data_IF_445522599006
#
_entry.id   IF_445522599006
#
_cell.length_a   1.000
_cell.length_b   1.000
_cell.length_c   1.000
_cell.angle_alpha   90.00
_cell.angle_beta   90.00
_cell.angle_gamma   90.00
#
_symmetry.space_group_name_H-M   'P 1'
#
loop_
_entity.id
_entity.type
_entity.pdbx_description
1 polymer ?
#
# COMPACT_ATOMS: atom_id res chain seq x y z
N UNK A 1 -17.68 -0.22 13.30
CA UNK A 1 -16.06 0.43 14.80
C UNK A 1 -16.36 1.85 14.46
N UNK A 2 -16.16 2.18 15.56
CA UNK A 2 -15.98 3.81 15.97
C UNK A 2 -14.42 3.84 15.39
N UNK A 3 -14.43 5.21 15.08
CA UNK A 3 -12.73 5.28 14.97
C UNK A 3 -11.78 5.72 16.27
N UNK A 4 -12.25 5.72 17.12
CA UNK A 4 -11.44 6.13 18.24
C UNK A 4 -11.17 4.67 19.25
N UNK A 5 -12.17 3.61 18.80
CA UNK A 5 -12.18 2.30 19.30
C UNK A 5 -10.73 1.83 18.43
N UNK A 6 -10.61 1.93 17.10
CA UNK A 6 -10.05 1.24 16.45
C UNK A 6 -8.42 2.17 16.41
N UNK A 7 -8.00 3.19 16.93
CA UNK A 7 -6.96 4.52 17.35
C UNK A 7 -6.48 3.31 18.51
N UNK A 8 -7.00 3.19 19.31
CA UNK A 8 -6.88 2.38 20.52
C UNK A 8 -6.36 1.04 20.27
N UNK A 9 -7.43 0.18 19.78
CA UNK A 9 -6.56 -1.38 19.40
C UNK A 9 -5.55 -1.00 18.61
N UNK A 10 -5.38 -0.35 17.57
CA UNK A 10 -4.33 0.21 16.56
C UNK A 10 -2.85 0.47 17.39
N UNK A 11 -3.21 0.88 19.08
CA UNK A 11 -2.34 1.40 19.75
C UNK A 11 -1.70 0.59 20.47
N UNK A 12 -2.89 -0.63 20.96
CA UNK A 12 -2.70 -1.95 21.87
C UNK A 12 -1.57 -2.78 20.71
N UNK A 13 -1.97 -3.10 19.43
CA UNK A 13 -0.97 -3.92 18.31
C UNK A 13 0.43 -3.08 18.25
N UNK A 14 0.45 -2.19 18.32
CA UNK A 14 1.72 -1.13 18.10
C UNK A 14 2.50 -1.26 19.77
N UNK A 15 2.35 -1.88 20.83
CA UNK A 15 2.77 -2.34 21.93
C UNK A 15 3.86 -3.23 21.58
N UNK A 16 3.19 -4.37 21.05
CA UNK A 16 3.59 -5.42 20.64
C UNK A 16 4.81 -5.57 19.58
N UNK A 17 4.90 -4.25 18.37
CA UNK A 17 5.68 -4.55 17.21
C UNK A 17 6.86 -3.33 17.66
N UNK A 18 7.83 -3.77 17.51
CA UNK A 18 9.40 -3.03 17.94
C UNK A 18 9.21 -2.02 16.29
N UNK A 19 9.67 -1.09 16.82
CA UNK A 19 10.29 -0.41 15.53
C UNK A 19 9.41 -0.04 14.70
N UNK A 20 8.24 0.20 14.89
CA UNK A 20 7.17 0.51 13.88
C UNK A 20 7.26 2.69 14.30
N UNK A 21 7.66 3.57 13.11
CA UNK A 21 8.02 4.60 12.94
C UNK A 21 6.67 5.72 12.92
N UNK A 22 5.49 5.11 11.66
CA UNK A 22 4.34 5.86 10.82
C UNK A 22 3.70 4.54 10.61
N UNK A 23 2.12 5.18 10.84
CA UNK A 23 1.59 3.58 10.26
C UNK A 23 0.00 5.34 9.62
N UNK A 24 -0.07 4.80 7.83
CA UNK A 24 -0.70 5.51 7.25
C UNK A 24 -1.99 4.68 7.04
N UNK A 25 -3.67 5.10 6.91
CA UNK A 25 -4.51 4.84 5.85
C UNK A 25 -4.45 5.30 4.79
N UNK A 26 -4.18 4.67 3.70
CA UNK A 26 -4.53 5.11 2.28
C UNK A 26 -5.53 4.52 1.39
N UNK A 27 -5.71 4.52 0.04
CA UNK A 27 -5.92 3.99 -0.73
C UNK A 27 -7.83 4.12 -1.18
N UNK A 28 -8.67 3.51 -1.30
CA UNK A 28 -10.04 3.80 -1.60
C UNK A 28 -11.27 4.21 -0.08
N UNK A 29 -10.49 4.27 0.55
CA UNK A 29 -11.35 4.69 1.79
C UNK A 29 -10.96 6.36 2.31
N UNK A 30 -10.03 6.75 1.26
CA UNK A 30 -9.82 8.39 1.53
C UNK A 30 -10.44 9.10 0.28
N UNK A 31 -10.66 8.36 -0.89
CA UNK A 31 -11.27 9.49 -1.81
C UNK A 31 -12.60 8.98 -2.00
N UNK A 32 -13.67 8.18 -1.43
CA UNK A 32 -14.86 7.64 -1.30
C UNK A 32 -14.88 6.92 -2.40
N UNK A 33 -14.49 6.18 -3.40
CA UNK A 33 -14.53 5.34 -4.35
C UNK A 33 -13.43 4.00 -3.88
N UNK A 34 -14.88 3.16 -3.38
CA UNK A 34 -14.53 1.63 -3.29
C UNK A 34 -14.59 0.98 -4.66
N UNK A 35 -12.95 0.62 -4.59
CA UNK A 35 -13.00 -0.71 -5.90
C UNK A 35 -12.96 -2.23 -5.36
N UNK A 36 -12.96 -3.16 -6.38
CA UNK A 36 -13.09 -4.44 -5.64
C UNK A 36 -11.97 -4.69 -5.22
N UNK A 37 -10.63 -4.32 -4.51
CA UNK A 37 -9.51 -5.43 -3.81
C UNK A 37 -9.31 -4.04 -2.82
N UNK A 38 -8.95 -4.77 -2.07
CA UNK A 38 -8.65 -4.03 -0.36
C UNK A 38 -10.05 -2.78 -0.30
N UNK A 39 -10.34 -3.47 1.48
CA UNK A 39 -11.27 -2.18 1.98
C UNK A 39 -10.27 -1.73 2.71
N UNK A 40 -9.16 -1.80 2.98
CA UNK A 40 -8.93 -1.22 4.39
C UNK A 40 -6.98 -1.46 3.62
N UNK A 41 -6.47 -0.29 3.33
CA UNK A 41 -4.75 -0.11 2.60
C UNK A 41 -4.01 0.78 3.76
N UNK A 42 -3.19 0.06 4.47
CA UNK A 42 -2.58 0.60 5.36
C UNK A 42 -0.67 0.97 5.14
N UNK A 43 -0.05 1.96 5.31
CA UNK A 43 1.25 1.61 5.03
C UNK A 43 1.77 1.94 6.63
N UNK A 44 3.11 0.68 6.36
CA UNK A 44 3.96 1.31 7.83
C UNK A 44 5.70 1.58 7.52
N UNK A 45 5.57 2.81 8.10
CA UNK A 45 7.34 2.93 8.37
C UNK A 45 7.92 2.34 9.40
N UNK A 46 8.77 1.09 9.19
CA UNK A 46 9.77 1.12 10.64
C UNK A 46 11.05 1.44 10.66
N UNK A 47 11.76 1.65 11.75
CA UNK A 47 13.40 1.87 12.06
C UNK A 47 14.07 0.72 11.30
N UNK A 48 15.43 1.62 11.10
CA UNK A 48 16.71 1.09 10.18
C UNK A 48 16.92 -0.31 11.69
N UNK A 49 17.38 -1.01 10.76
CA UNK A 49 17.77 -2.93 11.32
C UNK A 49 16.50 -3.41 11.69
N UNK A 50 15.46 -2.68 11.98
CA UNK A 50 14.35 -4.00 11.97
C UNK A 50 13.86 -4.76 10.52
N UNK A 51 13.55 -6.03 11.07
CA UNK A 51 13.06 -6.67 10.15
C UNK A 51 11.71 -6.31 10.05
N UNK A 52 11.61 -5.58 8.47
CA UNK A 52 10.78 -4.62 8.38
C UNK A 52 9.30 -5.79 7.54
N UNK A 53 9.79 -6.80 7.13
CA UNK A 53 8.76 -7.72 6.35
C UNK A 53 8.39 -8.79 7.03
N UNK A 54 8.75 -8.73 8.49
CA UNK A 54 7.88 -9.67 9.50
C UNK A 54 7.24 -8.54 10.31
N UNK A 55 7.75 -7.34 10.32
CA UNK A 55 5.90 -6.25 11.40
C UNK A 55 5.30 -5.80 10.36
N UNK A 56 5.58 -5.24 9.04
CA UNK A 56 4.63 -5.41 7.80
C UNK A 56 3.80 -7.14 8.03
N UNK A 57 3.97 -8.21 7.86
CA UNK A 57 2.96 -9.66 7.71
C UNK A 57 2.25 -9.51 9.32
N UNK A 58 3.06 -9.16 10.72
CA UNK A 58 2.28 -9.30 11.69
C UNK A 58 1.61 -8.32 12.02
N UNK A 59 1.80 -7.22 11.45
CA UNK A 59 0.54 -6.12 11.68
C UNK A 59 -0.43 -6.52 10.75
N UNK A 60 -0.22 -7.03 9.32
CA UNK A 60 -1.54 -7.08 8.48
C UNK A 60 -2.51 -8.20 8.90
N UNK A 61 -1.29 -8.97 9.79
CA UNK A 61 -2.65 -10.13 10.19
C UNK A 61 -2.85 -9.54 11.75
N UNK A 62 -2.75 -8.59 12.69
CA UNK A 62 -3.20 -8.30 13.81
C UNK A 62 -4.40 -7.17 12.94
N UNK A 63 -4.19 -6.64 12.20
CA UNK A 63 -5.38 -5.52 11.68
C UNK A 63 -6.71 -6.23 11.24
N UNK A 64 -5.74 -7.69 10.46
CA UNK A 64 -7.22 -8.72 9.90
C UNK A 64 -8.07 -9.24 11.22
N UNK A 65 -7.29 -9.66 12.32
CA UNK A 65 -8.06 -10.17 13.36
C UNK A 65 -9.03 -9.23 13.72
N UNK A 66 -8.56 -7.57 13.98
CA UNK A 66 -9.54 -6.55 14.43
C UNK A 66 -10.38 -5.83 13.63
N UNK A 67 -10.20 -6.02 12.23
CA UNK A 67 -11.32 -5.11 11.26
C UNK A 67 -12.58 -6.54 11.11
N UNK A 68 -11.70 -7.49 11.33
CA UNK A 68 -12.35 -8.99 10.92
C UNK A 68 -13.05 -9.62 9.53
N UNK A 69 -11.88 -8.91 8.87
CA UNK A 69 -11.73 -8.46 6.93
C UNK A 69 -10.47 -9.38 6.42
N UNK A 70 -10.48 -10.45 5.59
CA UNK A 70 -9.35 -10.59 5.30
C UNK A 70 -8.85 -9.66 3.95
N UNK A 71 -9.57 -8.76 3.41
CA UNK A 71 -8.87 -7.53 3.06
C UNK A 71 -8.31 -6.45 3.69
N UNK A 72 -7.41 -6.86 4.32
CA UNK A 72 -6.36 -5.97 4.66
C UNK A 72 -4.77 -5.68 3.69
N UNK A 73 -4.46 -5.08 3.05
CA UNK A 73 -3.31 -5.01 2.37
C UNK A 73 -2.47 -3.76 3.49
N UNK A 74 -1.27 -3.95 3.87
CA UNK A 74 -0.08 -3.49 4.86
C UNK A 74 0.79 -3.05 3.48
N UNK A 75 1.57 -1.83 3.17
CA UNK A 75 2.55 -1.48 2.15
C UNK A 75 3.87 -1.45 3.20
N UNK A 76 5.07 -1.61 3.02
CA UNK A 76 6.21 -1.42 3.66
C UNK A 76 6.92 -0.21 2.95
N UNK A 77 6.95 1.07 3.75
CA UNK A 77 7.11 2.16 3.73
C UNK A 77 8.59 2.28 3.35
N UNK A 78 9.68 1.67 3.74
CA UNK A 78 10.74 1.25 3.75
C UNK A 78 10.99 1.22 2.13
N UNK A 79 10.18 0.52 1.79
CA UNK A 79 10.55 -0.14 0.22
C UNK A 79 9.51 -0.01 -0.72
N UNK A 80 9.13 1.19 -0.57
CA UNK A 80 7.94 1.40 -1.28
C UNK A 80 8.04 2.21 -2.50
N UNK A 81 7.86 1.78 -3.91
CA UNK A 81 8.11 2.80 -4.97
C UNK A 81 7.32 4.28 -4.79
N UNK A 82 8.45 5.23 -5.21
CA UNK A 82 8.79 6.52 -4.91
C UNK A 82 6.88 7.25 -5.22
N UNK A 83 6.65 6.31 -6.49
CA UNK A 83 4.99 6.89 -7.17
C UNK A 83 4.10 6.95 -5.69
N UNK A 84 4.07 5.25 -5.27
CA UNK A 84 2.94 4.95 -4.10
C UNK A 84 3.31 5.59 -2.49
N UNK A 85 4.65 5.53 -2.54
CA UNK A 85 5.02 6.36 -0.99
C UNK A 85 4.76 7.87 -0.99
N UNK A 86 4.79 8.65 -2.41
CA UNK A 86 4.35 9.63 -2.54
C UNK A 86 2.64 10.18 -2.33
N UNK A 87 2.06 9.17 -3.30
CA UNK A 87 0.69 8.91 -3.13
C UNK A 87 -0.17 8.65 -1.69
N UNK A 88 0.67 8.00 -0.90
CA UNK A 88 0.69 8.30 0.76
C UNK A 88 0.97 8.46 1.78
N UNK A 89 1.43 9.86 1.16
CA UNK A 89 1.88 10.59 2.13
C UNK A 89 1.15 11.92 1.55
N UNK A 90 0.67 12.05 0.62
CA UNK A 90 0.17 13.16 0.15
C UNK A 90 -1.66 12.94 -0.06
N UNK A 91 -1.72 11.94 0.49
CA UNK A 91 -3.38 11.37 1.10
C UNK A 91 -3.86 10.90 1.89
N UNK A 92 -3.15 10.28 2.15
CA UNK A 92 -3.07 9.16 3.20
C UNK A 92 -2.71 9.54 4.85
N UNK A 93 -4.09 9.12 5.26
CA UNK A 93 -4.38 9.60 6.82
C UNK A 93 -3.76 8.65 8.40
N UNK A 94 -2.57 9.52 8.82
CA UNK A 94 -1.50 9.03 9.83
C UNK A 94 -3.06 8.80 10.80
N UNK A 95 -2.55 7.23 11.21
CA UNK A 95 -3.25 6.40 12.46
C UNK A 95 -1.96 6.28 13.34
N UNK A 96 -1.00 6.55 13.07
CA UNK A 96 0.08 6.10 14.13
C UNK A 96 1.37 7.32 13.86
N UNK A 97 2.33 7.90 14.61
CA UNK A 97 3.41 8.77 14.11
C UNK A 97 3.94 8.45 15.93
N UNK A 98 5.51 7.92 15.70
CA UNK A 98 6.02 7.92 16.84
C UNK A 98 6.37 8.93 17.54
N UNK A 99 6.95 10.14 16.60
CA UNK A 99 7.41 11.43 16.69
C UNK A 99 7.45 12.03 15.35
N UNK A 100 7.05 13.58 15.16
CA UNK A 100 6.89 14.31 14.19
C UNK A 100 8.17 14.17 13.34
N UNK A 101 9.37 14.36 14.25
CA UNK A 101 11.01 14.77 13.50
C UNK A 101 10.67 13.27 12.40
N UNK A 102 10.48 12.69 12.59
CA UNK A 102 10.88 11.27 11.68
C UNK A 102 9.37 11.07 10.64
N UNK A 103 8.73 11.47 11.09
CA UNK A 103 7.60 11.42 9.68
C UNK A 103 7.67 12.83 9.26
N UNK A 104 8.19 13.98 9.15
CA UNK A 104 8.69 14.80 8.42
C UNK A 104 9.80 14.51 7.61
N UNK A 105 11.25 13.91 8.40
CA UNK A 105 12.46 13.61 7.51
C UNK A 105 12.24 12.55 6.42
N UNK A 106 11.06 11.74 6.57
CA UNK A 106 10.34 10.33 5.50
C UNK A 106 9.57 11.41 4.16
N UNK A 107 8.79 11.91 4.93
CA UNK A 107 7.85 13.07 4.45
C UNK A 107 8.53 13.86 3.42
N UNK A 108 9.44 14.38 3.54
CA UNK A 108 10.60 15.40 2.79
C UNK A 108 11.80 14.73 1.94
N UNK A 109 11.88 13.51 2.56
CA UNK A 109 12.86 12.17 1.22
C UNK A 109 11.81 11.84 0.52
N UNK A 110 10.39 11.36 0.75
CA UNK A 110 9.48 10.93 -0.58
C UNK A 110 9.80 12.20 -1.56
N UNK A 111 9.34 13.77 -1.08
CA UNK A 111 9.04 14.64 -1.99
C UNK A 111 10.25 14.85 -2.86
N UNK A 112 11.76 14.64 -2.10
CA UNK A 112 13.00 15.35 -2.53
C UNK A 112 12.86 14.12 -4.54
N UNK A 113 12.66 12.87 -3.92
CA UNK A 113 13.29 11.45 -4.49
C UNK A 113 11.69 11.88 -5.81
N UNK A 114 10.10 12.02 -5.39
CA UNK A 114 9.51 12.11 -6.07
C UNK A 114 9.50 13.48 -7.51
N UNK A 115 10.26 14.59 -6.89
CA UNK A 115 10.50 15.59 -7.64
C UNK A 115 11.80 15.28 -8.59
N UNK A 116 12.45 14.81 -8.00
CA UNK A 116 13.51 14.23 -8.93
C UNK A 116 13.14 13.27 -10.47
N UNK A 117 12.30 12.37 -9.69
CA UNK A 117 12.02 11.66 -10.14
C UNK A 117 10.20 11.77 -11.46
N UNK A 118 9.74 13.16 -11.13
CA UNK A 118 8.57 13.60 -12.02
C UNK A 118 9.24 13.72 -13.93
N UNK A 119 10.07 14.39 -13.57
CA UNK A 119 10.38 14.65 -15.49
C UNK A 119 10.48 13.33 -16.14
N UNK A 120 10.73 12.54 -15.73
CA UNK A 120 10.87 11.09 -15.72
C UNK A 120 9.46 10.66 -16.49
N UNK A 121 8.31 11.11 -15.64
CA UNK A 121 6.84 10.37 -15.81
C UNK A 121 6.26 11.06 -16.48
N UNK A 122 6.71 12.52 -16.81
CA UNK A 122 6.34 13.30 -17.84
C UNK A 122 6.48 13.16 -18.97
N UNK A 123 7.84 12.23 -18.99
CA UNK A 123 8.19 11.77 -20.67
C UNK A 123 7.50 10.64 -21.33
N UNK A 124 7.62 9.88 -19.92
CA UNK A 124 6.63 8.76 -20.23
C UNK A 124 5.42 8.96 -20.47
N UNK A 125 4.73 9.53 -19.84
CA UNK A 125 3.16 10.12 -20.06
C UNK A 125 2.77 10.58 -21.21
N UNK A 126 3.94 11.68 -22.28
CA UNK A 126 4.02 12.51 -22.91
C UNK A 126 3.85 11.36 -24.20
N UNK A 127 4.89 10.15 -24.22
CA UNK A 127 5.03 9.38 -25.03
C UNK A 127 4.17 8.41 -24.88
N UNK A 128 3.28 7.74 -23.94
CA UNK A 128 2.09 7.10 -23.88
C UNK A 128 1.19 7.43 -25.04
N UNK A 129 0.96 8.88 -24.97
CA UNK A 129 -0.27 10.02 -25.71
C UNK A 129 0.27 10.39 -26.51
N UNK A 130 1.32 10.26 -27.38
CA UNK A 130 2.02 10.82 -28.45
C UNK A 130 2.18 9.18 -29.37
N UNK A 131 1.77 8.17 -29.00
CA UNK A 131 1.89 6.74 -29.43
C UNK A 131 1.22 6.43 -31.27
N UNK A 132 2.46 6.32 -32.05
CA UNK A 132 2.69 5.59 -33.24
C UNK A 132 2.55 3.94 -33.32
N UNK A 133 2.49 3.17 -32.22
CA UNK A 133 2.81 1.73 -32.32
C UNK A 133 2.61 0.52 -31.11
N UNK A 134 1.80 1.73 -30.02
CA UNK A 134 1.67 0.83 -28.71
C UNK A 134 0.29 -0.03 -28.59
N UNK A 135 0.01 0.23 -29.95
CA UNK A 135 -1.40 -0.94 -29.62
C UNK A 135 -1.50 -2.10 -29.35
N UNK A 136 -0.66 -2.99 -30.14
CA UNK A 136 -0.42 -4.11 -30.03
C UNK A 136 0.27 -4.54 -28.57
N UNK A 137 1.46 -3.92 -27.90
CA UNK A 137 1.98 -4.30 -26.95
C UNK A 137 1.01 -4.11 -25.52
N UNK A 138 0.01 -3.37 -25.87
CA UNK A 138 -1.31 -2.72 -24.65
C UNK A 138 -2.30 -3.63 -24.78
N UNK A 139 -2.37 -4.50 -25.97
CA UNK A 139 -2.97 -5.93 -25.77
C UNK A 139 -2.97 -7.21 -25.45
N UNK A 140 -1.39 -7.00 -25.79
CA UNK A 140 -0.53 -8.12 -25.56
C UNK A 140 -0.30 -8.09 -24.01
N UNK A 141 -0.37 -6.96 -23.29
CA UNK A 141 -0.34 -7.12 -21.78
C UNK A 141 -1.43 -7.28 -21.23
N UNK A 142 -2.28 -6.49 -21.45
CA UNK A 142 -4.26 -7.25 -21.30
C UNK A 142 -4.09 -8.62 -21.41
N UNK A 143 -4.21 -9.23 -22.39
CA UNK A 143 -4.22 -10.79 -22.84
C UNK A 143 -3.22 -11.20 -21.75
N UNK A 144 -2.15 -11.02 -21.39
CA UNK A 144 -0.94 -11.54 -20.75
C UNK A 144 -1.95 -11.61 -19.09
N UNK A 145 -1.93 -10.66 -18.66
CA UNK A 145 -2.99 -10.49 -17.54
C UNK A 145 -3.97 -11.05 -17.26
N UNK A 146 -4.94 -10.99 -18.39
CA UNK A 146 -5.99 -11.98 -18.01
C UNK A 146 -5.99 -13.56 -18.41
N UNK A 147 -4.98 -13.78 -18.53
CA UNK A 147 -4.27 -15.45 -18.53
C UNK A 147 -4.28 -15.50 -17.09
N UNK A 148 -3.11 -14.63 -16.18
CA UNK A 148 -2.79 -15.34 -15.01
C UNK A 148 -3.90 -15.07 -14.16
N UNK A 149 -4.87 -13.98 -13.66
CA UNK A 149 -6.15 -14.06 -13.05
C UNK A 149 -6.72 -15.50 -13.16
N UNK A 150 -7.06 -15.42 -14.59
CA UNK A 150 -7.82 -16.64 -15.09
C UNK A 150 -7.26 -17.76 -13.86
N UNK A 151 -6.34 -18.03 -14.02
CA UNK A 151 -5.10 -18.96 -13.38
C UNK A 151 -5.38 -18.85 -11.83
N UNK A 152 -5.25 -17.89 -11.31
CA UNK A 152 -5.05 -17.70 -9.54
C UNK A 152 -6.37 -17.74 -8.88
N UNK A 153 -7.29 -17.39 -10.03
CA UNK A 153 -8.88 -17.58 -9.99
C UNK A 153 -9.21 -18.69 -9.45
N UNK A 154 -8.79 -19.69 -11.01
CA UNK A 154 -9.09 -21.20 -10.50
C UNK A 154 -8.38 -21.80 -9.46
N UNK A 155 -7.08 -22.08 -9.51
CA UNK A 155 -6.46 -22.19 -7.99
C UNK A 155 -7.25 -21.55 -6.72
N UNK A 156 -7.48 -20.47 -6.45
CA UNK A 156 -8.15 -20.21 -5.28
C UNK A 156 -9.77 -20.90 -5.56
N UNK A 157 -10.40 -21.26 -6.71
CA UNK A 157 -11.38 -22.19 -6.22
C UNK A 157 -11.29 -23.66 -6.14
N UNK A 158 -10.04 -24.42 -6.39
CA UNK A 158 -9.96 -25.29 -6.31
C UNK A 158 -9.33 -25.64 -4.86
N UNK A 159 -9.10 -24.61 -4.07
CA UNK A 159 -8.64 -24.91 -2.28
C UNK A 159 -9.74 -24.78 -1.70
N UNK A 160 -10.74 -24.13 -2.47
CA UNK A 160 -12.17 -24.13 -1.40
C UNK A 160 -13.10 -24.91 -1.57
N UNK A 161 -12.73 -26.01 -2.51
CA UNK A 161 -13.66 -27.68 -2.73
C UNK A 161 -13.05 -28.33 -2.11
N UNK A 162 -11.81 -28.87 -1.60
CA UNK A 162 -11.05 -29.59 -0.95
C UNK A 162 -11.73 -29.31 0.78
N UNK A 163 -12.37 -28.42 1.14
CA UNK A 163 -12.80 -28.50 2.64
C UNK A 163 -14.28 -28.64 2.79
#
# INVERSE_FOLDING_TARGET
MDAQSFKQELADILTRLEGVCLVYLFGSQVEGVRGPMSDHDFAVLVERGVDGPRVQARLAHELACVLKSDRVDVVLLNRAPVELAYAIIAQGKILYERDTATRVEYEATVLSFYGDYLPYLRAQRRDILRGDDHDQRVRRYRAALGRTERTLGQIRAAQRKAT
#
